data_IF_095121511757
#
_entry.id   IF_095121511757
#
_cell.length_a   1.000
_cell.length_b   1.000
_cell.length_c   1.000
_cell.angle_alpha   90.00
_cell.angle_beta   90.00
_cell.angle_gamma   90.00
#
_symmetry.space_group_name_H-M   'P 1'
#
loop_
_entity.id
_entity.type
_entity.pdbx_description
1 polymer ?
#
# COMPACT_ATOMS: atom_id res chain seq x y z
N UNK A 1 28.45 20.13 31.21
CA UNK A 1 27.21 20.70 31.19
C UNK A 1 26.41 21.97 31.35
N UNK A 2 26.51 22.64 30.22
CA UNK A 2 25.83 24.02 30.86
C UNK A 2 24.43 24.53 30.36
N UNK A 3 23.68 23.99 31.91
CA UNK A 3 22.29 23.86 31.57
C UNK A 3 21.44 25.37 31.06
N UNK A 4 22.24 26.20 31.03
CA UNK A 4 21.77 28.07 30.52
C UNK A 4 21.98 27.56 28.84
N UNK A 5 22.77 26.93 28.43
CA UNK A 5 23.05 26.62 26.60
C UNK A 5 21.83 25.46 26.37
N UNK A 6 21.83 24.75 27.46
CA UNK A 6 20.34 23.63 27.06
C UNK A 6 19.37 24.25 27.02
N UNK A 7 18.90 25.14 28.02
CA UNK A 7 17.59 25.69 28.18
C UNK A 7 17.70 26.91 26.42
N UNK A 8 18.48 27.90 26.32
CA UNK A 8 18.73 28.35 25.24
C UNK A 8 18.22 27.87 24.19
N UNK A 9 18.78 26.68 23.72
CA UNK A 9 18.72 25.41 22.74
C UNK A 9 17.27 25.26 23.00
N UNK A 10 16.77 24.67 23.86
CA UNK A 10 15.54 23.92 23.86
C UNK A 10 14.33 25.47 23.39
N UNK A 11 15.01 26.65 23.47
CA UNK A 11 13.83 27.76 23.61
C UNK A 11 13.86 27.79 22.00
N UNK A 12 15.01 27.79 21.10
CA UNK A 12 15.18 27.91 19.62
C UNK A 12 14.26 26.69 19.13
N UNK A 13 14.70 25.23 19.88
CA UNK A 13 13.93 24.18 18.61
C UNK A 13 12.08 24.85 19.62
N UNK A 14 11.94 24.82 20.00
CA UNK A 14 10.61 25.74 20.30
C UNK A 14 9.95 26.59 19.32
N UNK A 15 10.92 27.46 19.22
CA UNK A 15 10.63 28.29 18.05
C UNK A 15 10.54 27.84 16.59
N UNK A 16 11.34 26.84 16.44
CA UNK A 16 11.00 26.08 15.11
C UNK A 16 10.10 24.95 14.76
N UNK A 17 9.43 24.57 16.05
CA UNK A 17 8.19 23.49 16.09
C UNK A 17 7.04 23.91 14.52
N UNK A 18 6.83 24.96 14.76
CA UNK A 18 5.54 25.28 13.75
C UNK A 18 6.10 24.91 12.44
N UNK A 19 7.39 25.27 12.08
CA UNK A 19 7.70 24.82 11.09
C UNK A 19 7.86 23.32 10.80
N UNK A 20 8.23 22.54 11.97
CA UNK A 20 8.88 21.24 11.95
C UNK A 20 7.17 20.42 11.81
N UNK A 21 6.15 21.03 12.32
CA UNK A 21 4.58 20.41 11.73
C UNK A 21 4.32 20.51 10.66
N UNK A 22 4.31 21.54 10.10
CA UNK A 22 4.58 21.74 8.52
C UNK A 22 5.12 20.94 7.67
N UNK A 23 6.46 20.57 8.50
CA UNK A 23 7.30 19.30 7.51
C UNK A 23 6.31 18.04 7.92
N UNK A 24 6.34 17.40 9.09
CA UNK A 24 5.69 16.83 9.75
C UNK A 24 4.35 16.08 9.08
N UNK A 25 3.20 17.80 8.91
CA UNK A 25 2.06 17.17 7.59
C UNK A 25 2.68 17.01 6.17
N UNK A 26 3.66 17.91 5.68
CA UNK A 26 4.06 17.65 4.60
C UNK A 26 4.78 15.57 4.09
N UNK A 27 5.33 15.78 5.34
CA UNK A 27 5.89 14.02 5.15
C UNK A 27 4.61 12.54 5.34
N UNK A 28 3.44 13.56 5.96
CA UNK A 28 2.53 12.22 6.05
C UNK A 28 1.88 12.40 4.97
N UNK A 29 1.38 13.91 4.45
CA UNK A 29 0.91 13.76 2.84
C UNK A 29 2.04 12.62 2.24
N UNK A 30 3.17 13.18 1.69
CA UNK A 30 3.65 12.53 0.95
C UNK A 30 3.70 10.77 1.24
N UNK A 31 3.76 10.49 2.56
CA UNK A 31 3.74 8.41 2.40
C UNK A 31 2.40 8.33 2.20
N UNK A 32 1.32 9.20 2.56
CA UNK A 32 -0.06 8.34 2.17
C UNK A 32 -0.39 8.80 0.35
N UNK A 33 0.61 9.56 0.06
CA UNK A 33 0.34 9.49 -1.96
C UNK A 33 1.05 8.57 -2.01
N UNK A 34 2.29 7.95 -1.89
CA UNK A 34 3.06 6.60 -2.21
C UNK A 34 2.26 5.74 -1.66
N UNK A 35 1.11 5.30 -0.84
CA UNK A 35 0.38 4.51 -0.12
C UNK A 35 -0.71 4.01 -1.41
N UNK A 36 -0.91 5.09 -1.50
CA UNK A 36 -2.08 5.71 -2.66
C UNK A 36 -2.44 5.11 -3.63
N UNK A 37 -0.54 5.38 -4.54
CA UNK A 37 -0.50 5.11 -5.69
C UNK A 37 0.26 3.86 -6.09
N UNK A 38 0.45 3.02 -4.92
CA UNK A 38 0.95 1.41 -4.39
C UNK A 38 -0.22 0.53 -4.76
N UNK A 39 -1.38 1.23 -3.41
CA UNK A 39 -2.55 0.69 -3.57
C UNK A 39 -3.28 0.41 -5.10
N UNK A 40 -3.60 1.63 -6.05
CA UNK A 40 -3.80 1.53 -7.38
C UNK A 40 -3.22 0.37 -8.09
N UNK A 41 -1.80 0.36 -7.90
CA UNK A 41 -0.86 -0.70 -8.92
C UNK A 41 -1.29 -2.07 -8.86
N UNK A 42 -1.20 -1.61 -7.38
CA UNK A 42 -2.13 -3.41 -6.63
C UNK A 42 -3.34 -3.79 -7.52
N UNK A 43 -4.01 -2.86 -7.67
CA UNK A 43 -5.30 -3.48 -8.02
C UNK A 43 -6.10 -3.20 -9.04
N UNK A 44 -5.14 -2.40 -10.03
CA UNK A 44 -4.76 -2.86 -11.28
C UNK A 44 -4.20 -3.95 -11.81
N UNK A 45 -3.46 -4.63 -10.97
CA UNK A 45 -3.12 -5.99 -11.14
C UNK A 45 -3.86 -6.85 -10.86
N UNK A 46 -4.19 -6.95 -9.50
CA UNK A 46 -5.38 -8.20 -9.26
C UNK A 46 -6.50 -7.60 -10.05
N UNK A 47 -6.92 -6.90 -10.71
CA UNK A 47 -7.93 -6.90 -11.65
C UNK A 47 -7.53 -7.59 -12.81
N UNK A 48 -6.25 -7.10 -13.73
CA UNK A 48 -6.01 -7.81 -14.84
C UNK A 48 -5.74 -9.32 -14.53
N UNK A 49 -5.29 -9.68 -13.62
CA UNK A 49 -5.42 -11.35 -13.37
C UNK A 49 -6.58 -12.01 -13.60
N UNK A 50 -7.64 -11.29 -12.65
CA UNK A 50 -8.93 -11.90 -12.63
C UNK A 50 -9.62 -11.53 -13.90
N UNK A 51 -9.53 -10.41 -15.04
CA UNK A 51 -9.75 -10.60 -16.09
C UNK A 51 -9.27 -11.60 -17.11
N UNK A 52 -8.08 -11.60 -16.89
CA UNK A 52 -7.46 -13.03 -17.87
C UNK A 52 -7.50 -14.18 -16.97
N UNK A 53 -8.30 -14.76 -16.15
CA UNK A 53 -9.13 -16.15 -15.53
C UNK A 53 -10.42 -16.03 -15.96
N UNK A 54 -11.44 -14.80 -16.28
CA UNK A 54 -12.31 -14.95 -16.54
C UNK A 54 -12.33 -15.31 -18.02
N UNK A 55 -11.44 -14.69 -19.28
CA UNK A 55 -11.03 -14.75 -20.49
C UNK A 55 -10.60 -16.57 -20.83
N UNK A 56 -10.01 -16.94 -19.91
CA UNK A 56 -9.85 -17.87 -19.74
C UNK A 56 -10.54 -19.08 -19.77
N UNK A 57 -12.03 -18.90 -18.66
CA UNK A 57 -13.00 -19.85 -18.25
C UNK A 57 -13.84 -19.76 -19.06
N UNK A 58 -14.05 -18.50 -20.23
CA UNK A 58 -15.07 -18.28 -21.33
C UNK A 58 -14.03 -19.35 -22.52
N UNK A 59 -12.81 -19.02 -22.80
CA UNK A 59 -12.20 -19.91 -23.53
C UNK A 59 -12.05 -21.73 -23.49
N UNK A 60 -12.22 -22.36 -22.13
CA UNK A 60 -12.54 -23.31 -21.43
C UNK A 60 -13.95 -23.97 -22.20
N UNK A 61 -14.54 -22.91 -21.15
CA UNK A 61 -16.14 -23.03 -21.96
C UNK A 61 -16.71 -23.38 -23.63
N UNK A 62 -16.24 -22.45 -24.30
CA UNK A 62 -15.76 -22.97 -25.78
C UNK A 62 -15.83 -23.81 -26.31
N UNK A 63 -14.64 -24.25 -25.91
CA UNK A 63 -13.90 -25.71 -26.08
C UNK A 63 -14.33 -26.99 -25.88
N UNK A 64 -15.41 -26.69 -24.43
CA UNK A 64 -16.15 -28.01 -23.97
C UNK A 64 -16.76 -27.92 -24.88
N UNK A 65 -18.30 -26.50 -25.08
CA UNK A 65 -19.14 -26.57 -25.89
C UNK A 65 -18.91 -27.35 -27.26
N UNK A 66 -17.74 -27.06 -28.13
CA UNK A 66 -17.20 -27.63 -29.18
C UNK A 66 -16.94 -28.79 -28.84
N UNK A 67 -16.30 -29.31 -28.17
CA UNK A 67 -15.60 -30.71 -28.25
C UNK A 67 -17.02 -31.57 -27.82
N UNK A 68 -18.33 -31.27 -27.54
CA UNK A 68 -19.68 -31.56 -27.21
C UNK A 68 -20.33 -31.61 -27.99
N UNK A 69 -20.69 -30.36 -28.74
CA UNK A 69 -20.97 -30.80 -30.51
C UNK A 69 -19.87 -31.90 -31.01
N UNK A 70 -19.08 -31.72 -31.58
CA UNK A 70 -17.83 -32.69 -32.21
C UNK A 70 -18.11 -34.49 -31.40
N UNK A 71 -19.07 -34.97 -30.93
CA UNK A 71 -19.29 -36.02 -30.09
C UNK A 71 -18.68 -37.38 -30.84
N UNK A 72 -18.15 -38.45 -30.57
CA UNK A 72 -17.28 -39.04 -30.80
C UNK A 72 -17.98 -39.92 -32.22
N UNK A 73 -16.98 -40.23 -33.15
CA UNK A 73 -17.46 -40.91 -34.08
C UNK A 73 -17.47 -42.09 -33.28
N UNK A 74 -18.56 -43.04 -33.62
CA UNK A 74 -19.31 -44.49 -33.54
C UNK A 74 -17.89 -45.00 -33.63
N UNK A 75 -17.06 -45.73 -32.87
CA UNK A 75 -15.99 -46.30 -33.15
C UNK A 75 -14.66 -45.71 -32.44
N UNK A 76 -14.31 -44.45 -31.99
CA UNK A 76 -12.98 -43.80 -31.38
C UNK A 76 -12.99 -43.36 -30.04
N UNK A 77 -13.11 -44.33 -29.56
CA UNK A 77 -12.92 -44.55 -27.37
C UNK A 77 -11.99 -42.72 -27.47
N UNK A 78 -11.38 -42.24 -28.37
CA UNK A 78 -10.60 -41.17 -28.36
C UNK A 78 -11.83 -39.85 -27.74
N UNK A 79 -13.16 -39.57 -27.98
CA UNK A 79 -14.04 -38.71 -28.28
C UNK A 79 -14.53 -38.67 -27.03
N UNK A 80 -14.70 -39.76 -26.08
CA UNK A 80 -14.79 -39.64 -24.44
C UNK A 80 -14.06 -38.78 -23.68
N UNK A 81 -12.29 -39.22 -24.72
CA UNK A 81 -11.72 -38.79 -23.71
C UNK A 81 -11.35 -36.94 -23.94
N UNK A 82 -11.47 -36.89 -24.97
CA UNK A 82 -11.58 -34.95 -25.21
C UNK A 82 -12.75 -34.42 -24.56
N UNK A 83 -13.82 -34.90 -24.30
CA UNK A 83 -14.69 -34.04 -23.28
C UNK A 83 -14.03 -34.22 -22.17
N UNK A 84 -14.15 -35.49 -21.60
CA UNK A 84 -13.16 -35.39 -20.53
C UNK A 84 -12.28 -34.12 -19.96
N UNK A 85 -11.31 -33.99 -21.25
CA UNK A 85 -10.03 -33.39 -20.77
C UNK A 85 -10.88 -31.99 -20.60
N UNK A 86 -11.73 -31.13 -21.87
CA UNK A 86 -12.65 -30.22 -21.99
C UNK A 86 -13.39 -29.59 -20.74
N UNK A 87 -13.66 -30.59 -19.89
CA UNK A 87 -14.83 -30.76 -18.65
C UNK A 87 -13.63 -30.15 -17.64
N UNK A 88 -12.16 -31.31 -17.25
CA UNK A 88 -11.45 -30.89 -16.28
C UNK A 88 -10.65 -29.62 -17.08
N UNK A 89 -10.23 -28.94 -17.85
CA UNK A 89 -9.84 -27.81 -18.30
C UNK A 89 -10.83 -26.45 -17.82
N UNK A 90 -12.06 -26.85 -18.02
CA UNK A 90 -13.10 -25.79 -17.36
C UNK A 90 -13.25 -25.81 -15.80
N UNK A 91 -12.97 -26.96 -15.18
CA UNK A 91 -13.18 -26.80 -13.43
C UNK A 91 -12.02 -26.12 -12.93
N UNK A 92 -10.62 -26.51 -13.63
CA UNK A 92 -9.25 -25.35 -13.44
C UNK A 92 -9.57 -24.26 -14.18
N UNK A 93 -9.99 -23.73 -15.17
CA UNK A 93 -10.49 -22.44 -15.21
C UNK A 93 -11.18 -21.55 -14.22
N UNK A 94 -12.10 -22.13 -13.98
CA UNK A 94 -13.36 -22.04 -12.79
C UNK A 94 -12.24 -22.06 -11.43
N UNK A 95 -12.00 -22.55 -10.93
CA UNK A 95 -11.30 -22.96 -9.42
C UNK A 95 -9.60 -21.66 -9.45
N UNK A 96 -9.04 -21.94 -10.74
CA UNK A 96 -8.58 -20.40 -11.13
C UNK A 96 -8.91 -19.06 -10.85
N UNK A 97 -9.88 -19.04 -11.20
CA UNK A 97 -10.83 -17.68 -11.09
C UNK A 97 -11.39 -17.17 -9.59
N UNK A 98 -11.77 -18.28 -9.03
CA UNK A 98 -12.32 -18.22 -7.57
C UNK A 98 -11.09 -18.08 -6.98
N UNK A 99 -10.07 -18.00 -7.49
CA UNK A 99 -8.75 -17.57 -6.55
C UNK A 99 -8.84 -16.29 -6.39
N UNK A 100 -8.70 -15.55 -7.97
CA UNK A 100 -8.66 -14.49 -8.04
C UNK A 100 -9.14 -13.35 -7.63
N UNK A 101 -10.79 -13.86 -7.61
CA UNK A 101 -12.23 -12.99 -7.14
C UNK A 101 -11.73 -12.15 -5.40
N UNK A 102 -11.67 -12.95 -4.65
CA UNK A 102 -11.34 -12.73 -3.36
C UNK A 102 -10.17 -11.24 -3.24
N UNK A 103 -8.59 -11.59 -3.67
CA UNK A 103 -7.66 -10.83 -3.73
C UNK A 103 -8.15 -9.52 -4.41
N UNK A 104 -9.06 -9.44 -5.82
CA UNK A 104 -9.06 -8.17 -6.33
C UNK A 104 -10.29 -7.20 -5.51
N UNK A 105 -10.95 -7.65 -5.24
CA UNK A 105 -11.79 -7.37 -4.32
C UNK A 105 -11.39 -6.34 -3.01
N UNK A 106 -10.36 -7.53 -2.09
CA UNK A 106 -9.29 -7.09 -1.29
C UNK A 106 -8.51 -5.54 -1.73
N UNK A 107 -7.92 -5.63 -2.71
CA UNK A 107 -7.33 -4.36 -3.34
C UNK A 107 -8.19 -3.34 -3.41
N UNK A 108 -9.60 -3.38 -4.62
CA UNK A 108 -10.72 -2.43 -4.17
C UNK A 108 -10.67 -2.25 -3.14
N UNK A 109 -11.11 -2.53 -2.26
CA UNK A 109 -11.49 -2.56 -0.93
C UNK A 109 -10.58 -1.34 -0.38
N UNK A 110 -9.16 -1.90 -0.26
CA UNK A 110 -8.06 -1.10 0.36
C UNK A 110 -7.75 -0.07 -0.38
N UNK A 111 -7.97 0.05 -1.59
CA UNK A 111 -7.84 1.76 -2.18
C UNK A 111 -9.27 2.44 -1.89
N UNK A 112 -9.74 1.80 -2.04
CA UNK A 112 -11.30 3.02 -1.23
C UNK A 112 -11.54 3.48 -0.17
N UNK A 113 -10.69 2.56 1.18
CA UNK A 113 -10.78 3.14 2.16
C UNK A 113 -9.40 3.79 2.29
N UNK A 114 -8.05 3.63 1.59
CA UNK A 114 -7.81 4.68 1.73
C UNK A 114 -7.75 5.96 1.17
N UNK A 115 -8.71 6.19 -0.23
CA UNK A 115 -9.17 7.40 -0.53
C UNK A 115 -10.46 8.14 0.96
N UNK A 116 -10.96 7.43 1.51
CA UNK A 116 -12.20 7.84 2.60
C UNK A 116 -11.67 8.18 3.61
N UNK A 117 -10.42 7.50 3.84
CA UNK A 117 -10.08 7.88 5.42
C UNK A 117 -8.93 8.91 5.03
N UNK A 118 -8.41 8.88 3.78
CA UNK A 118 -6.92 9.59 3.53
C UNK A 118 -7.06 11.22 3.35
N UNK A 119 -6.02 11.84 2.70
CA UNK A 119 -6.22 13.52 2.82
C UNK A 119 -6.21 13.49 0.76
N UNK A 120 -6.90 12.61 -0.16
CA UNK A 120 -7.01 12.62 -1.14
C UNK A 120 -8.37 12.22 -1.26
N UNK A 121 -9.13 12.98 -2.46
CA UNK A 121 -10.30 12.62 -2.87
C UNK A 121 -10.10 11.81 -4.23
N UNK A 122 -8.77 11.56 -4.64
CA UNK A 122 -8.48 10.73 -5.85
C UNK A 122 -7.38 9.98 -5.96
N UNK A 123 -7.08 9.45 -6.92
CA UNK A 123 -5.82 8.77 -7.39
C UNK A 123 -4.86 9.45 -7.78
N UNK A 124 -5.01 10.26 -8.52
CA UNK A 124 -4.83 11.45 -9.39
C UNK A 124 -4.04 12.67 -8.50
N UNK A 125 -4.83 13.01 -7.27
CA UNK A 125 -4.38 14.08 -6.67
C UNK A 125 -3.31 13.74 -5.64
N UNK A 126 -3.24 12.08 -5.41
CA UNK A 126 -2.87 11.30 -4.59
C UNK A 126 -0.81 11.34 -6.19
N UNK A 127 -1.25 11.09 -7.22
CA UNK A 127 -0.11 10.69 -8.07
C UNK A 127 0.59 12.45 -8.02
N UNK A 128 0.09 13.56 -7.95
CA UNK A 128 1.07 14.53 -8.42
C UNK A 128 1.41 15.32 -6.68
N UNK A 129 0.64 14.41 -5.86
CA UNK A 129 1.20 15.01 -4.26
C UNK A 129 2.50 13.99 -4.65
N UNK A 130 3.24 12.88 -5.23
CA UNK A 130 4.02 12.34 -5.08
C UNK A 130 5.42 13.03 -4.61
N UNK A 131 6.34 12.33 -3.96
CA UNK A 131 7.81 13.25 -3.80
C UNK A 131 8.55 12.28 -4.29
N UNK A 132 9.69 12.05 -4.35
CA UNK A 132 10.49 11.74 -5.04
C UNK A 132 11.15 10.82 -4.08
N UNK A 133 11.83 10.00 -3.69
CA UNK A 133 12.21 8.86 -2.69
C UNK A 133 13.44 9.76 -1.87
N UNK A 134 14.37 10.48 -2.40
CA UNK A 134 15.64 11.31 -2.38
C UNK A 134 14.97 12.43 -1.40
N UNK A 135 14.18 13.58 -1.66
CA UNK A 135 13.73 14.30 -0.97
C UNK A 135 12.22 13.62 0.08
N UNK A 136 11.94 12.53 -0.27
CA UNK A 136 11.19 12.25 0.85
C UNK A 136 12.04 11.51 2.06
N UNK A 137 13.12 10.72 2.12
CA UNK A 137 14.38 10.52 2.78
C UNK A 137 14.96 11.63 3.37
N UNK A 138 15.10 12.77 3.09
CA UNK A 138 15.61 14.33 3.13
C UNK A 138 14.90 14.61 4.11
N UNK A 139 13.11 14.41 3.98
CA UNK A 139 12.16 14.97 4.89
C UNK A 139 12.31 14.36 6.16
N UNK A 140 12.33 13.09 5.55
CA UNK A 140 11.98 11.87 6.72
C UNK A 140 13.13 12.18 7.98
N UNK A 141 14.68 12.23 7.41
CA UNK A 141 15.69 12.52 8.14
C UNK A 141 15.99 13.73 9.11
N UNK A 142 15.28 14.86 8.22
CA UNK A 142 14.75 16.46 8.78
C UNK A 142 14.05 16.37 9.80
N UNK A 143 12.90 15.65 10.13
CA UNK A 143 11.87 15.31 10.82
C UNK A 143 12.40 14.35 12.03
N UNK A 144 13.24 13.66 11.90
CA UNK A 144 13.71 12.66 12.59
C UNK A 144 14.71 12.91 13.86
N UNK A 145 15.90 14.27 12.88
CA UNK A 145 16.75 14.72 13.53
C UNK A 145 16.72 15.68 14.69
N UNK A 146 15.22 16.06 14.08
CA UNK A 146 14.60 17.49 14.84
C UNK A 146 14.53 16.49 16.29
N UNK A 147 13.43 15.66 15.77
CA UNK A 147 12.45 14.98 16.95
C UNK A 147 13.28 14.44 18.21
N UNK A 148 14.71 14.20 17.17
CA UNK A 148 15.90 13.48 18.73
C UNK A 148 16.63 14.55 19.55
N UNK A 149 16.78 15.57 18.52
CA UNK A 149 17.62 16.90 19.50
C UNK A 149 16.18 17.49 20.07
N UNK A 150 15.12 17.18 20.14
CA UNK A 150 14.17 18.10 21.12
C UNK A 150 14.63 16.79 22.20
N UNK A 151 13.88 15.55 21.80
CA UNK A 151 14.02 14.82 23.03
C UNK A 151 15.20 14.77 24.05
N UNK A 152 16.50 14.84 23.28
CA UNK A 152 17.65 15.30 24.11
C UNK A 152 17.92 15.98 25.03
N UNK A 153 17.63 17.42 24.37
CA UNK A 153 17.80 18.32 24.51
C UNK A 153 16.36 18.82 26.11
N UNK A 154 15.17 18.09 25.92
CA UNK A 154 14.38 18.14 26.73
C UNK A 154 14.96 17.52 28.21
N UNK A 155 15.37 16.31 28.01
CA UNK A 155 15.74 15.62 28.53
C UNK A 155 16.96 16.21 29.79
N UNK A 156 18.04 16.56 28.96
CA UNK A 156 19.32 17.19 29.73
C UNK A 156 18.74 18.34 30.57
N UNK A 157 17.49 19.04 29.96
CA UNK A 157 16.76 19.98 30.97
C UNK A 157 16.46 19.75 32.02
N UNK A 158 15.35 18.57 32.10
CA UNK A 158 15.06 18.17 33.05
C UNK A 158 15.51 17.78 34.05
N UNK A 159 16.84 17.14 33.60
CA UNK A 159 17.86 16.29 34.61
C UNK A 159 17.93 17.41 35.94
N UNK A 160 18.80 18.43 35.01
CA UNK A 160 19.12 19.62 35.56
C UNK A 160 18.33 20.21 36.44
N UNK A 161 16.66 20.35 36.17
CA UNK A 161 15.78 21.20 37.70
C UNK A 161 15.58 20.01 38.26
N UNK A 162 15.60 18.50 37.87
CA UNK A 162 15.63 17.61 39.10
C UNK A 162 16.87 18.06 39.91
N UNK A 163 17.97 17.78 39.43
CA UNK A 163 18.95 17.91 40.48
C UNK A 163 19.05 19.58 41.28
N UNK A 164 18.51 20.66 40.77
CA UNK A 164 18.10 21.77 41.64
C UNK A 164 17.22 21.52 42.71
N UNK A 165 16.07 20.09 42.76
CA UNK A 165 15.08 20.43 43.41
C UNK A 165 15.28 19.12 44.75
N UNK A 166 16.77 18.74 44.57
CA UNK A 166 17.16 17.73 45.16
C UNK A 166 17.91 18.36 46.16
N UNK A 167 18.58 19.55 45.92
CA UNK A 167 20.04 20.39 46.76
C UNK A 167 19.06 21.52 47.39
N UNK A 168 17.71 21.61 47.47
CA UNK A 168 17.12 22.42 48.61
C UNK A 168 16.58 21.76 49.94
#
# INVERSE_FOLDING_TARGET
MDADADFTHLRELLGRLPAMRRQGKRLARAREAKRVVRLEAERASRSALLAAAEERLAATERGLAHASECGPAVGDGRGGDAVGKARRAVLQAAALRGYCVGPCRNAERALSCALEKGPFASVDDARSALMDDAALSELEEEVAAYRQDYAQTLESCERFAALQSTDR
#
